data_IF_713518614141
#
_entry.id   IF_713518614141
#
_cell.length_a   1.000
_cell.length_b   1.000
_cell.length_c   1.000
_cell.angle_alpha   90.00
_cell.angle_beta   90.00
_cell.angle_gamma   90.00
#
_symmetry.space_group_name_H-M   'P 1'
#
loop_
_entity.id
_entity.type
_entity.pdbx_description
1 polymer ?
#
# COMPACT_ATOMS: atom_id res chain seq x y z
N UNK A 1 4.12 5.06 -9.45
CA UNK A 1 5.35 5.67 -9.24
C UNK A 1 5.59 6.92 -8.44
N UNK A 2 4.79 7.91 -8.45
CA UNK A 2 4.81 9.01 -7.85
C UNK A 2 4.82 9.00 -6.25
N UNK A 3 3.95 8.36 -5.53
CA UNK A 3 3.88 7.88 -4.55
C UNK A 3 5.15 7.54 -3.97
N UNK A 4 6.60 6.67 -4.62
CA UNK A 4 7.94 6.08 -3.85
C UNK A 4 8.20 7.60 -3.03
N UNK A 5 8.47 8.36 -3.63
CA UNK A 5 9.09 9.74 -2.77
C UNK A 5 8.78 10.42 -2.00
N UNK A 6 7.15 10.48 -1.98
CA UNK A 6 6.32 11.25 -0.94
C UNK A 6 6.33 9.79 0.20
N UNK A 7 6.30 8.57 0.10
CA UNK A 7 6.37 7.19 0.57
C UNK A 7 7.64 7.75 1.39
N UNK A 8 8.49 7.61 0.57
CA UNK A 8 9.76 7.80 0.71
C UNK A 8 10.20 9.00 2.30
N UNK A 9 9.70 9.96 1.98
CA UNK A 9 9.50 11.24 2.69
C UNK A 9 8.97 11.47 4.29
N UNK A 10 7.60 10.41 3.95
CA UNK A 10 6.97 9.54 5.27
C UNK A 10 7.61 8.92 6.34
N UNK A 11 7.81 8.00 5.02
CA UNK A 11 9.01 6.80 6.59
C UNK A 11 10.35 7.61 7.28
N UNK A 12 10.66 8.52 6.66
CA UNK A 12 12.22 9.46 6.75
C UNK A 12 11.79 10.31 8.02
N UNK A 13 10.23 10.83 8.15
CA UNK A 13 10.01 11.43 9.28
C UNK A 13 9.57 10.42 10.00
N UNK A 14 8.69 9.85 10.14
CA UNK A 14 8.09 8.47 11.08
C UNK A 14 9.26 7.62 11.73
N UNK A 15 9.86 7.58 10.93
CA UNK A 15 11.60 7.23 11.78
C UNK A 15 12.47 7.80 12.71
N UNK A 16 12.14 9.10 12.27
CA UNK A 16 13.06 10.28 13.26
C UNK A 16 12.18 10.29 14.45
N UNK A 17 10.86 10.20 14.47
CA UNK A 17 9.70 9.86 15.43
C UNK A 17 10.21 8.51 16.16
N UNK A 18 10.83 7.70 15.86
CA UNK A 18 10.48 6.11 16.50
C UNK A 18 9.17 5.73 16.57
N UNK A 19 8.79 5.88 14.98
CA UNK A 19 7.33 5.49 15.28
C UNK A 19 7.17 4.28 14.78
N UNK A 20 8.25 3.79 13.61
CA UNK A 20 8.31 2.75 13.00
C UNK A 20 8.91 1.36 14.00
N UNK A 21 8.12 0.14 13.57
CA UNK A 21 8.35 -1.15 14.40
C UNK A 21 8.92 -2.27 13.26
N UNK A 22 10.09 -1.84 13.29
CA UNK A 22 10.83 -2.93 12.34
C UNK A 22 10.31 -4.50 12.35
N UNK A 23 10.05 -4.87 13.32
CA UNK A 23 9.62 -6.37 13.94
C UNK A 23 8.46 -6.69 13.06
N UNK A 24 7.45 -5.53 12.68
CA UNK A 24 6.25 -5.76 11.89
C UNK A 24 6.40 -5.68 10.54
N UNK A 25 7.69 -4.62 10.16
CA UNK A 25 7.99 -4.48 8.68
C UNK A 25 8.55 -5.80 8.14
N UNK A 26 9.48 -6.53 8.98
CA UNK A 26 9.89 -7.69 8.64
C UNK A 26 9.15 -8.70 8.38
N UNK A 27 8.19 -9.06 9.45
CA UNK A 27 7.69 -10.50 9.69
C UNK A 27 6.56 -10.57 9.04
N UNK A 28 5.61 -9.14 8.55
CA UNK A 28 4.26 -8.75 7.92
C UNK A 28 4.37 -7.95 6.96
N UNK A 29 5.72 -7.39 6.62
CA UNK A 29 6.19 -6.25 5.41
C UNK A 29 6.14 -7.70 3.97
N UNK A 30 6.95 -9.04 4.45
CA UNK A 30 7.14 -9.91 3.23
C UNK A 30 5.56 -10.19 2.63
N UNK A 31 4.81 -10.65 3.28
CA UNK A 31 3.49 -11.18 2.99
C UNK A 31 2.81 -10.09 1.96
N UNK A 32 2.65 -8.93 2.85
CA UNK A 32 2.10 -7.92 1.83
C UNK A 32 3.42 -7.52 0.57
N UNK A 33 4.38 -7.64 0.56
CA UNK A 33 5.06 -7.76 -0.73
C UNK A 33 4.74 -9.01 -1.82
N UNK A 34 4.37 -10.05 -1.63
CA UNK A 34 4.01 -11.06 -2.06
C UNK A 34 2.93 -10.74 -2.82
N UNK A 35 1.52 -9.67 -2.11
CA UNK A 35 0.74 -9.53 -2.50
C UNK A 35 0.56 -8.30 -3.57
N UNK A 36 1.53 -7.49 -3.07
CA UNK A 36 1.50 -6.05 -3.94
C UNK A 36 1.76 -6.93 -5.20
N UNK A 37 2.69 -7.61 -5.68
CA UNK A 37 3.70 -8.68 -7.09
C UNK A 37 1.87 -9.36 -7.28
N UNK A 38 1.51 -10.03 -6.82
CA UNK A 38 -0.02 -10.57 -7.46
C UNK A 38 -0.51 -9.95 -7.73
N UNK A 39 -1.20 -8.57 -7.53
CA UNK A 39 -2.00 -7.90 -7.61
C UNK A 39 -1.64 -6.92 -8.67
N UNK A 40 -0.88 -6.62 -8.59
CA UNK A 40 -0.20 -5.84 -10.10
C UNK A 40 -0.45 -6.25 -11.46
N UNK A 41 -0.25 -7.52 -11.46
CA UNK A 41 -0.18 -8.52 -12.40
C UNK A 41 -1.63 -8.92 -12.76
N UNK A 42 -2.50 -9.05 -11.56
CA UNK A 42 -3.91 -9.02 -11.69
C UNK A 42 -4.43 -7.70 -12.25
N UNK A 43 -4.22 -6.68 -11.61
CA UNK A 43 -4.37 -5.49 -12.12
C UNK A 43 -4.17 -4.97 -13.46
N UNK A 44 -3.35 -5.23 -14.27
CA UNK A 44 -2.84 -5.44 -15.67
C UNK A 44 -3.70 -5.95 -16.52
N UNK A 45 -4.28 -7.48 -15.92
CA UNK A 45 -5.08 -7.74 -16.63
C UNK A 45 -6.60 -7.32 -16.43
N UNK A 46 -6.92 -6.78 -15.90
CA UNK A 46 -8.28 -6.22 -15.84
C UNK A 46 -8.79 -5.13 -16.60
N UNK A 47 -9.99 -5.39 -17.13
CA UNK A 47 -10.61 -3.67 -17.48
C UNK A 47 -10.88 -2.80 -16.43
N UNK A 48 -10.89 -1.48 -17.39
CA UNK A 48 -10.92 -0.58 -16.51
C UNK A 48 -12.05 -0.54 -15.57
N UNK A 49 -13.27 -0.72 -16.11
CA UNK A 49 -14.45 -0.61 -15.92
C UNK A 49 -14.59 -1.70 -14.40
N UNK A 50 -13.80 -3.37 -14.29
CA UNK A 50 -13.57 -4.25 -13.32
C UNK A 50 -13.34 -3.51 -12.06
N UNK A 51 -11.90 -2.45 -12.35
CA UNK A 51 -11.27 -2.00 -11.21
C UNK A 51 -11.72 -0.84 -10.62
N UNK A 52 -12.29 -0.31 -11.56
CA UNK A 52 -13.15 0.99 -10.80
C UNK A 52 -14.49 0.59 -9.90
N UNK A 53 -14.83 -0.62 -10.63
CA UNK A 53 -16.00 -1.20 -9.79
C UNK A 53 -15.67 -1.68 -8.41
N UNK A 54 -14.68 -2.55 -8.50
CA UNK A 54 -13.68 -3.18 -7.36
C UNK A 54 -13.19 -2.07 -6.50
N UNK A 55 -12.55 -0.97 -6.73
CA UNK A 55 -12.14 0.54 -6.40
C UNK A 55 -13.23 0.86 -5.05
N UNK A 56 -14.68 1.41 -6.05
CA UNK A 56 -15.45 1.62 -5.20
C UNK A 56 -16.61 0.71 -4.36
N UNK A 57 -16.49 -0.31 -4.40
CA UNK A 57 -17.34 -1.51 -3.44
C UNK A 57 -15.61 -1.01 -1.69
N UNK A 58 -14.41 -1.45 -2.55
CA UNK A 58 -13.20 -1.86 -1.14
C UNK A 58 -13.46 -0.61 -0.65
N UNK A 59 -13.39 0.99 -0.92
CA UNK A 59 -13.94 2.33 -0.54
C UNK A 59 -14.88 2.54 0.42
N UNK A 60 -16.55 1.62 -0.22
CA UNK A 60 -17.61 1.78 0.29
C UNK A 60 -17.10 0.83 1.70
N UNK A 61 -16.92 -0.29 1.76
CA UNK A 61 -16.45 -1.26 3.20
C UNK A 61 -15.71 -0.72 3.75
N UNK A 62 -14.54 0.28 3.55
CA UNK A 62 -13.78 1.05 4.39
C UNK A 62 -14.19 2.37 4.75
N UNK A 63 -15.33 3.33 4.34
CA UNK A 63 -15.84 4.07 4.79
C UNK A 63 -16.96 3.29 5.84
N UNK A 64 -17.64 1.76 5.83
CA UNK A 64 -18.86 2.05 6.59
C UNK A 64 -17.67 1.53 7.94
N UNK A 65 -16.18 0.71 7.53
CA UNK A 65 -15.61 0.89 8.92
C UNK A 65 -15.23 0.94 9.63
N UNK A 66 -14.56 2.74 8.91
CA UNK A 66 -14.69 3.92 9.89
C UNK A 66 -15.81 4.04 10.60
N UNK A 67 -16.51 3.75 9.88
CA UNK A 67 -18.05 4.84 10.91
C UNK A 67 -18.47 3.90 11.95
N UNK A 68 -18.50 2.74 11.56
CA UNK A 68 -18.71 1.70 12.80
C UNK A 68 -18.09 0.84 13.63
N UNK A 69 -16.73 1.10 13.24
CA UNK A 69 -15.16 1.10 14.61
C UNK A 69 -15.37 2.14 15.30
N UNK A 70 -16.50 2.10 16.04
CA UNK A 70 -15.98 2.66 17.89
C UNK A 70 -14.38 2.29 17.92
N UNK A 71 -14.02 2.95 18.90
CA UNK A 71 -12.19 2.54 19.38
C UNK A 71 -12.81 1.16 20.55
N UNK A 72 -12.76 -0.03 20.38
CA UNK A 72 -12.55 -0.88 20.92
C UNK A 72 -11.41 -1.17 21.09
N UNK A 73 -10.43 -0.38 21.80
CA UNK A 73 -8.75 -0.40 22.05
C UNK A 73 -8.72 -1.68 22.83
N UNK A 74 -7.96 -2.67 23.21
CA UNK A 74 -6.92 -2.93 23.85
C UNK A 74 -7.50 -4.79 24.02
N UNK A 75 -7.47 -5.22 22.56
CA UNK A 75 -7.01 -6.67 22.35
C UNK A 75 -5.91 -6.86 22.37
N UNK A 76 -4.89 -7.40 22.75
CA UNK A 76 -3.61 -7.21 22.46
C UNK A 76 -3.63 -8.62 21.67
N UNK A 77 -3.68 -8.77 20.94
CA UNK A 77 -3.97 -10.05 20.33
C UNK A 77 -2.41 -10.56 19.71
N UNK A 78 -1.92 -11.58 20.42
CA UNK A 78 -0.56 -12.23 19.22
C UNK A 78 -0.98 -12.44 17.82
N UNK A 79 -0.18 -11.23 17.24
CA UNK A 79 -0.28 -11.73 15.70
C UNK A 79 0.57 -12.51 15.19
N UNK A 80 -0.69 -14.17 15.09
CA UNK A 80 -0.19 -14.94 14.77
C UNK A 80 0.40 -14.74 12.95
N UNK A 81 1.45 -15.86 13.14
CA UNK A 81 2.07 -15.94 11.80
C UNK A 81 0.76 -16.42 10.75
N UNK A 82 -0.03 -17.00 10.95
CA UNK A 82 -1.36 -17.24 9.62
C UNK A 82 -2.06 -15.77 9.43
N UNK A 83 -2.27 -14.80 10.80
CA UNK A 83 -2.80 -13.77 10.44
C UNK A 83 -2.10 -12.54 9.71
N UNK A 84 -0.63 -12.48 9.59
CA UNK A 84 0.23 -12.18 8.98
C UNK A 84 0.30 -12.44 7.37
N UNK A 85 0.15 -13.53 7.47
CA UNK A 85 0.20 -13.92 6.01
C UNK A 85 -1.55 -13.55 5.45
N UNK A 86 -2.00 -14.32 6.27
CA UNK A 86 -3.56 -13.12 5.54
C UNK A 86 -3.81 -12.07 5.13
N UNK A 87 -3.84 -11.19 6.12
CA UNK A 87 -4.13 -9.85 6.36
C UNK A 87 -2.68 -9.26 5.43
N UNK A 88 -1.30 -9.53 4.92
CA UNK A 88 -0.88 -8.94 4.27
C UNK A 88 -1.16 -9.55 3.08
N UNK A 89 -1.17 -10.60 2.16
CA UNK A 89 -1.58 -10.86 1.22
C UNK A 89 -2.96 -9.96 1.20
N UNK A 90 -3.78 -9.76 1.63
CA UNK A 90 -5.22 -9.19 1.00
C UNK A 90 -4.09 -7.56 1.29
N UNK A 91 -4.09 -7.06 1.80
CA UNK A 91 -3.20 -5.75 1.90
C UNK A 91 -2.85 -5.18 0.79
N UNK A 92 -1.61 -5.96 0.47
CA UNK A 92 -0.76 -5.92 -0.69
C UNK A 92 -1.43 -6.35 -1.91
N UNK A 93 -2.61 -6.97 -1.88
CA UNK A 93 -2.98 -7.53 -3.35
C UNK A 93 -4.27 -6.35 -3.51
N UNK A 94 -4.51 -5.57 -2.33
CA UNK A 94 -5.75 -4.90 -2.32
C UNK A 94 -5.37 -2.85 -2.66
N UNK A 95 -4.40 -3.08 -2.18
CA UNK A 95 -3.04 -2.01 -1.94
C UNK A 95 -2.70 -1.62 -3.47
N UNK A 96 -2.20 -3.11 -4.49
CA UNK A 96 -1.97 -2.73 -5.15
C UNK A 96 -3.08 -2.28 -6.38
N UNK A 97 -4.08 -2.95 -6.31
CA UNK A 97 -5.29 -2.67 -7.35
C UNK A 97 -5.48 -1.27 -6.91
N UNK A 98 -5.83 -0.74 -5.89
CA UNK A 98 -6.20 0.73 -6.04
C UNK A 98 -4.86 1.69 -5.65
N UNK A 99 -3.48 1.58 -5.94
CA UNK A 99 -2.99 2.11 -5.78
C UNK A 99 -2.68 3.50 -4.82
N UNK A 100 -2.97 2.60 -3.59
CA UNK A 100 -3.32 3.60 -2.21
C UNK A 100 -2.13 3.23 -1.59
N UNK A 101 -1.15 4.01 -1.63
CA UNK A 101 -0.18 3.20 -0.07
C UNK A 101 0.19 2.13 0.53
N UNK A 102 -1.15 1.56 0.39
CA UNK A 102 -1.73 1.01 2.11
C UNK A 102 -1.93 1.35 3.36
N UNK A 103 -1.52 2.77 3.54
CA UNK A 103 -1.16 3.35 4.68
C UNK A 103 -3.34 3.40 5.40
N UNK A 104 -4.13 3.31 4.74
CA UNK A 104 -5.18 3.24 5.03
C UNK A 104 -5.65 2.00 5.51
N UNK A 105 -5.63 1.04 5.37
CA UNK A 105 -5.68 -0.37 5.35
C UNK A 105 -5.03 -1.10 6.40
N UNK A 106 -3.39 -0.28 6.58
CA UNK A 106 -2.76 -1.53 7.52
C UNK A 106 -2.97 -0.43 8.80
N UNK A 107 -2.72 0.86 9.13
CA UNK A 107 -3.42 1.82 10.44
C UNK A 107 -4.14 1.01 10.83
N UNK A 108 -5.90 0.70 10.49
CA UNK A 108 -7.06 0.13 11.58
C UNK A 108 -6.53 -1.45 11.98
N UNK A 109 -5.67 -2.19 10.71
CA UNK A 109 -5.02 -3.47 11.20
C UNK A 109 -4.02 -3.73 12.58
N UNK A 110 -3.32 -2.86 12.36
CA UNK A 110 -2.06 -2.50 13.41
C UNK A 110 -2.68 -2.30 14.80
N UNK A 111 -3.34 -1.27 14.77
CA UNK A 111 -4.30 -0.52 15.84
C UNK A 111 -5.34 -1.96 16.33
N UNK A 112 -5.59 -2.63 15.72
CA UNK A 112 -6.05 -3.77 16.47
C UNK A 112 -5.44 -5.04 16.50
N UNK A 113 -4.39 -5.10 16.19
CA UNK A 113 -3.03 -5.73 16.86
C UNK A 113 -2.68 -5.49 18.35
N UNK A 114 -3.29 -4.09 19.05
CA UNK A 114 -2.93 -3.16 19.95
C UNK A 114 -1.31 -2.27 19.40
N UNK A 115 -1.48 -2.05 18.52
CA UNK A 115 -0.34 -0.70 18.86
C UNK A 115 -0.69 0.35 18.82
N UNK A 116 -0.18 1.53 19.57
CA UNK A 116 -0.36 2.47 19.71
C UNK A 116 -0.51 3.78 18.26
N UNK A 117 -1.34 4.03 18.50
CA UNK A 117 -1.74 5.35 16.99
C UNK A 117 -1.07 5.33 16.24
N UNK A 118 0.37 6.14 16.82
CA UNK A 118 1.84 6.75 16.55
C UNK A 118 2.31 5.69 15.82
N UNK A 119 2.91 4.48 16.21
CA UNK A 119 3.59 3.24 15.71
C UNK A 119 2.87 2.94 14.51
N UNK A 120 1.20 2.28 14.60
CA UNK A 120 0.34 2.00 13.57
C UNK A 120 0.74 2.73 12.33
N UNK A 121 0.62 4.29 12.90
CA UNK A 121 0.84 5.03 11.13
C UNK A 121 1.98 5.05 10.80
N UNK A 122 3.60 5.51 11.46
CA UNK A 122 5.08 4.82 11.30
C UNK A 122 4.87 3.67 10.98
N UNK A 123 4.88 2.85 11.35
CA UNK A 123 4.53 1.06 10.69
C UNK A 123 4.09 1.06 9.34
N UNK A 124 2.91 1.63 9.34
CA UNK A 124 1.73 1.49 7.81
C UNK A 124 2.71 2.35 6.99
N UNK A 125 2.96 3.55 7.01
CA UNK A 125 3.99 4.53 6.32
C UNK A 125 5.00 3.36 5.63
N UNK A 126 6.15 2.95 6.59
CA UNK A 126 7.13 2.16 6.08
C UNK A 126 6.38 0.55 5.31
N UNK A 127 5.12 0.16 5.72
CA UNK A 127 4.87 -1.14 5.31
C UNK A 127 4.23 0.12 3.36
N UNK A 128 3.82 1.24 3.30
CA UNK A 128 3.51 1.82 1.96
C UNK A 128 4.13 2.66 1.16
N UNK A 129 5.49 1.81 1.90
CA UNK A 129 6.71 2.47 0.99
C UNK A 129 7.24 1.32 0.66
N UNK A 130 7.39 -0.12 1.01
CA UNK A 130 7.25 -0.94 0.19
C UNK A 130 6.83 -1.35 -0.81
N UNK A 131 4.96 -1.12 -0.75
CA UNK A 131 3.76 -0.94 -1.48
C UNK A 131 4.20 -0.72 -2.50
N UNK A 132 4.84 0.82 -2.83
CA UNK A 132 5.16 1.46 -3.92
C UNK A 132 6.05 1.32 -4.04
N UNK A 133 6.97 1.05 -3.98
CA UNK A 133 8.51 0.46 -4.43
C UNK A 133 7.84 -1.04 -5.55
N UNK A 134 7.24 -2.20 -5.38
CA UNK A 134 7.12 -3.28 -5.24
C UNK A 134 6.02 -3.08 -6.32
N UNK A 135 5.00 -1.95 -6.18
CA UNK A 135 4.38 -1.88 -7.16
C UNK A 135 3.89 -1.23 -8.12
N UNK A 136 5.12 -0.30 -8.12
CA UNK A 136 6.03 0.26 -9.17
C UNK A 136 6.73 -0.67 -10.07
N UNK A 137 7.37 -1.30 -9.41
CA UNK A 137 8.16 -2.49 -10.29
C UNK A 137 7.37 -3.74 -10.78
N UNK A 138 5.88 -4.15 -10.37
CA UNK A 138 5.36 -4.51 -11.00
C UNK A 138 4.32 -4.14 -11.95
N UNK A 139 3.74 -3.19 -11.83
CA UNK A 139 3.34 -2.16 -12.78
C UNK A 139 4.37 -1.99 -14.35
N UNK A 140 5.75 -1.47 -13.65
CA UNK A 140 6.53 -1.68 -14.87
C UNK A 140 7.09 -3.21 -15.81
N UNK A 141 6.85 -4.11 -15.26
CA UNK A 141 7.09 -5.54 -15.30
C UNK A 141 5.92 -6.25 -16.17
N UNK A 142 4.75 -5.64 -15.90
CA UNK A 142 3.34 -6.03 -16.41
C UNK A 142 3.28 -5.17 -17.81
N UNK A 143 3.47 -3.83 -18.14
CA UNK A 143 3.37 -3.25 -19.01
C UNK A 143 4.10 -3.64 -19.93
N UNK A 144 5.42 -4.04 -19.60
CA UNK A 144 6.55 -4.44 -20.65
C UNK A 144 5.53 -5.71 -21.24
N UNK A 145 5.06 -7.17 -20.42
CA UNK A 145 4.80 -8.18 -21.08
C UNK A 145 3.99 -8.20 -21.80
N UNK A 146 2.62 -7.15 -21.19
CA UNK A 146 1.44 -6.77 -22.31
C UNK A 146 1.79 -6.03 -23.73
N UNK A 147 3.13 -5.21 -23.51
CA UNK A 147 3.48 -4.50 -24.96
C UNK A 147 2.41 -3.13 -25.05
N UNK A 148 2.28 -2.91 -23.92
CA UNK A 148 1.28 -1.12 -24.52
C UNK A 148 2.11 -0.48 -24.61
N UNK A 149 1.94 -0.10 -25.72
CA UNK A 149 2.60 0.77 -26.67
C UNK A 149 1.67 2.54 -26.16
N UNK A 150 2.03 3.20 -25.01
CA UNK A 150 1.47 4.12 -24.62
C UNK A 150 2.50 5.33 -24.55
N UNK A 151 2.14 6.38 -25.60
CA UNK A 151 3.18 7.24 -25.78
C UNK A 151 3.86 7.94 -25.06
N UNK A 152 5.06 8.11 -24.48
CA UNK A 152 5.97 8.80 -23.60
C UNK A 152 6.09 8.42 -22.40
N UNK A 153 5.53 6.87 -22.00
CA UNK A 153 5.20 5.80 -20.61
C UNK A 153 6.21 4.20 -21.20
N UNK A 154 6.93 4.19 -20.04
CA UNK A 154 7.85 2.72 -20.20
C UNK A 154 6.59 1.77 -19.71
N UNK A 155 6.09 0.88 -19.79
CA UNK A 155 4.98 -0.30 -19.33
C UNK A 155 3.87 0.78 -19.27
N UNK A 156 3.52 0.78 -18.02
CA UNK A 156 2.51 1.12 -17.54
C UNK A 156 2.72 2.91 -17.07
N UNK A 157 3.74 3.36 -16.76
CA UNK A 157 4.38 4.37 -15.87
C UNK A 157 4.77 5.53 -16.96
N UNK A 158 3.39 6.62 -17.08
CA UNK A 158 4.15 7.68 -17.57
C UNK A 158 4.98 8.79 -17.54
N UNK A 159 6.40 8.82 -18.01
CA UNK A 159 7.58 9.06 -17.87
C UNK A 159 7.41 10.93 -17.46
N UNK A 160 6.57 11.71 -18.18
CA UNK A 160 6.25 13.02 -18.15
C UNK A 160 5.81 13.45 -16.88
N UNK A 161 4.82 12.56 -16.80
CA UNK A 161 3.79 12.83 -15.36
C UNK A 161 4.74 12.62 -13.84
N UNK A 162 5.11 11.80 -14.32
CA UNK A 162 6.37 11.22 -12.82
C UNK A 162 7.28 12.41 -12.62
N UNK A 163 7.88 13.07 -13.89
CA UNK A 163 8.88 13.72 -13.61
C UNK A 163 8.25 15.55 -12.92
N UNK A 164 7.23 15.59 -13.96
CA UNK A 164 6.30 17.03 -12.91
C UNK A 164 5.87 16.62 -11.78
N UNK A 165 5.54 15.46 -11.10
CA UNK A 165 4.69 15.52 -10.03
C UNK A 165 6.08 15.20 -9.12
N UNK A 166 7.25 14.96 -9.00
CA UNK A 166 8.11 14.23 -7.97
C UNK A 166 8.85 15.41 -7.43
N UNK A 167 8.89 17.17 -8.09
CA UNK A 167 9.59 18.18 -7.51
C UNK A 167 8.14 18.65 -6.15
N UNK A 168 6.98 17.96 -6.69
CA UNK A 168 5.63 19.03 -6.08
C UNK A 168 5.36 17.96 -4.82
N UNK A 169 5.69 16.47 -5.07
CA UNK A 169 5.65 16.05 -3.94
C UNK A 169 6.84 15.49 -2.77
N UNK A 170 8.07 16.49 -3.29
CA UNK A 170 9.01 16.82 -2.26
C UNK A 170 9.35 18.00 -1.53
N UNK A 171 8.50 19.06 -1.88
CA UNK A 171 8.39 20.55 -1.48
C UNK A 171 7.30 20.15 -0.49
N UNK A 172 6.05 19.28 -0.50
CA UNK A 172 4.62 19.19 0.43
C UNK A 172 5.15 18.67 1.65
#
# INVERSE_FOLDING_TARGET
>A
AIIVPTAMMSVYTHYKHNAVDFGVLKSYGIFVVFGVILGSFFAASLHTKSLILFFSIVMYLLALNLIFLKEKTKIKLKFSLFQRTFFGLIVGFVSSLMGIGGAIMNVPILKFVGYTINKSIGSAASIGFLIAIFGCLGFLISGIIIKTNIPLSYGFINIPAFLIFIPITIIM
#
